data_IF_902799915306
#
_entry.id   IF_902799915306
#
_cell.length_a   1.000
_cell.length_b   1.000
_cell.length_c   1.000
_cell.angle_alpha   90.00
_cell.angle_beta   90.00
_cell.angle_gamma   90.00
#
_symmetry.space_group_name_H-M   'P 1'
#
loop_
_entity.id
_entity.type
_entity.pdbx_description
1 polymer ?
#
# COMPACT_ATOMS: atom_id res chain seq x y z
N UNK A 1 -13.14 -23.24 -4.40
CA UNK A 1 -12.76 -21.93 -4.56
C UNK A 1 -14.25 -20.73 -4.10
N UNK A 2 -13.87 -19.58 -3.08
CA UNK A 2 -14.62 -19.16 -2.59
C UNK A 2 -14.85 -17.90 -3.35
N UNK A 3 -15.87 -18.12 -3.99
CA UNK A 3 -16.27 -16.60 -4.95
C UNK A 3 -16.87 -15.61 -3.74
N UNK A 4 -15.51 -14.72 -3.28
CA UNK A 4 -16.27 -13.68 -2.77
C UNK A 4 -16.87 -13.03 -3.19
N UNK A 5 -18.42 -12.26 -3.14
CA UNK A 5 -18.80 -11.72 -3.22
C UNK A 5 -18.41 -9.86 -3.04
N UNK A 6 -17.58 -9.31 -3.67
CA UNK A 6 -17.26 -8.20 -3.46
C UNK A 6 -18.17 -6.70 -4.28
N UNK A 7 -18.98 -6.01 -3.16
CA UNK A 7 -19.60 -5.08 -3.29
C UNK A 7 -18.77 -3.75 -4.08
N UNK A 8 -18.76 -3.66 -4.80
CA UNK A 8 -17.57 -2.81 -5.44
C UNK A 8 -18.63 -1.13 -5.42
N UNK A 9 -18.69 -0.32 -4.87
CA UNK A 9 -19.27 1.10 -4.38
C UNK A 9 -18.26 2.19 -5.03
N UNK A 10 -18.98 2.81 -5.90
CA UNK A 10 -18.53 4.46 -6.15
C UNK A 10 -18.99 5.49 -5.19
N UNK A 11 -17.88 6.40 -5.43
CA UNK A 11 -18.18 7.44 -4.73
C UNK A 11 -17.92 9.01 -5.42
N UNK A 12 -18.76 10.11 -5.65
CA UNK A 12 -18.68 10.89 -6.34
C UNK A 12 -17.80 12.16 -5.22
N UNK A 13 -17.43 11.67 -4.28
CA UNK A 13 -16.20 12.74 -3.98
C UNK A 13 -14.97 12.41 -3.71
N UNK A 14 -14.45 13.41 -4.30
CA UNK A 14 -13.11 13.91 -5.10
C UNK A 14 -12.57 13.24 -3.54
N UNK A 15 -11.74 12.12 -4.04
CA UNK A 15 -10.60 11.91 -3.10
C UNK A 15 -8.98 12.36 -3.81
N UNK A 16 -8.33 13.32 -3.00
CA UNK A 16 -7.38 14.06 -3.07
C UNK A 16 -5.91 13.19 -2.90
N UNK A 17 -5.14 13.13 -3.42
CA UNK A 17 -3.78 12.20 -3.52
C UNK A 17 -3.53 11.75 -1.84
N UNK A 18 -3.88 13.02 -0.69
CA UNK A 18 -3.25 12.88 0.94
C UNK A 18 -4.71 12.00 1.44
N UNK A 19 -5.83 12.17 0.75
CA UNK A 19 -7.16 11.44 1.27
C UNK A 19 -6.58 9.73 0.76
N UNK A 20 -6.62 9.44 -0.38
CA UNK A 20 -5.99 8.29 -1.15
C UNK A 20 -4.79 7.51 -0.30
N UNK A 21 -4.17 8.10 -0.12
CA UNK A 21 -2.69 7.62 0.75
C UNK A 21 -3.47 7.32 2.27
N UNK A 22 -4.28 8.31 2.52
CA UNK A 22 -4.71 7.81 4.34
C UNK A 22 -6.21 6.42 4.07
N UNK A 23 -6.28 5.97 2.64
CA UNK A 23 -7.48 4.79 2.50
C UNK A 23 -6.33 3.64 2.25
N UNK A 24 -5.53 3.96 1.32
CA UNK A 24 -4.68 2.86 1.43
C UNK A 24 -3.90 2.44 2.62
N UNK A 25 -2.97 3.48 3.40
CA UNK A 25 -2.63 3.07 4.94
C UNK A 25 -3.61 2.38 5.55
N UNK A 26 -4.51 2.87 5.64
CA UNK A 26 -5.46 1.87 6.39
C UNK A 26 -5.77 0.37 6.10
N UNK A 27 -5.78 0.28 4.92
CA UNK A 27 -6.55 -0.70 3.82
C UNK A 27 -5.12 -1.77 4.01
N UNK A 28 -3.89 -1.45 3.82
CA UNK A 28 -2.58 -2.16 3.86
C UNK A 28 -2.52 -2.87 5.71
N UNK A 29 -3.07 -1.66 6.86
CA UNK A 29 -2.96 -2.10 8.01
C UNK A 29 -4.19 -2.98 8.40
N UNK A 30 -5.41 -3.16 7.81
CA UNK A 30 -6.41 -3.67 7.80
C UNK A 30 -5.98 -5.48 7.43
N UNK A 31 -5.39 -5.44 6.58
CA UNK A 31 -4.76 -6.63 5.42
C UNK A 31 -3.88 -7.43 6.48
N UNK A 32 -3.30 -6.74 7.54
CA UNK A 32 -2.12 -6.85 7.77
C UNK A 32 -0.53 -7.03 7.10
N UNK A 33 -0.55 -6.03 6.20
CA UNK A 33 0.01 -6.56 4.69
C UNK A 33 2.06 -6.68 5.35
N UNK A 34 2.41 -6.02 6.21
CA UNK A 34 3.74 -6.17 7.00
C UNK A 34 3.92 -6.94 7.43
N UNK A 35 2.70 -8.08 7.90
CA UNK A 35 3.56 -9.30 8.92
C UNK A 35 3.11 -10.33 7.50
N UNK A 36 2.22 -9.97 6.71
CA UNK A 36 2.25 -11.01 5.18
C UNK A 36 3.48 -10.96 4.92
N UNK A 37 4.19 -10.16 4.47
CA UNK A 37 5.38 -9.73 3.78
C UNK A 37 6.46 -10.15 4.75
N UNK A 38 6.61 -9.80 6.26
CA UNK A 38 7.75 -10.80 6.90
C UNK A 38 7.76 -12.21 6.83
N UNK A 39 6.63 -12.84 6.36
CA UNK A 39 6.36 -14.61 6.62
C UNK A 39 7.24 -15.17 4.93
N UNK A 40 7.03 -13.60 4.31
CA UNK A 40 7.47 -13.65 2.81
C UNK A 40 8.96 -14.28 2.77
N UNK A 41 9.62 -14.18 3.46
CA UNK A 41 11.51 -14.19 3.58
C UNK A 41 11.97 -13.64 2.57
N UNK A 42 11.19 -12.11 2.01
CA UNK A 42 12.41 -11.14 1.55
C UNK A 42 13.44 -11.38 1.98
N UNK A 43 14.24 -11.18 0.97
CA UNK A 43 15.68 -10.21 0.84
C UNK A 43 16.25 -9.49 1.40
N UNK A 44 16.84 -9.81 2.93
CA UNK A 44 17.16 -8.68 3.40
C UNK A 44 18.35 -7.84 3.08
N UNK A 45 18.28 -6.30 3.33
CA UNK A 45 19.45 -5.35 2.54
C UNK A 45 20.64 -5.44 2.73
N UNK A 46 21.54 -5.62 1.80
CA UNK A 46 23.04 -6.15 1.75
C UNK A 46 23.59 -4.74 2.24
N UNK A 47 24.85 -4.58 2.45
CA UNK A 47 26.08 -3.26 2.94
C UNK A 47 25.61 -2.18 2.62
N UNK A 48 24.88 -2.12 1.59
CA UNK A 48 24.67 -0.58 0.98
C UNK A 48 23.09 -0.45 0.47
N UNK A 49 22.32 -0.71 1.35
CA UNK A 49 20.83 -0.35 0.73
C UNK A 49 20.32 -0.15 2.37
N UNK A 50 19.97 0.80 2.67
CA UNK A 50 19.42 1.74 4.13
C UNK A 50 18.52 1.39 4.97
N UNK A 51 17.44 1.09 3.60
CA UNK A 51 15.86 1.05 3.63
C UNK A 51 15.58 -0.65 3.54
N UNK A 52 14.89 -1.06 4.52
CA UNK A 52 14.13 -2.69 4.51
C UNK A 52 13.37 -2.77 3.05
N UNK A 53 13.42 -3.32 2.32
CA UNK A 53 12.73 -4.00 1.41
C UNK A 53 10.77 -3.96 1.31
N UNK A 54 10.71 -4.32 2.43
CA UNK A 54 9.24 -3.73 3.03
C UNK A 54 8.65 -2.28 3.19
N UNK A 55 9.54 -1.70 3.91
CA UNK A 55 9.30 -0.52 3.67
C UNK A 55 9.59 0.35 2.25
N UNK A 56 10.31 -0.22 1.23
CA UNK A 56 10.45 0.42 0.15
C UNK A 56 8.92 -0.29 -0.89
N UNK A 57 8.11 -0.80 -0.31
CA UNK A 57 6.84 -1.56 -1.10
C UNK A 57 6.15 -0.63 -0.36
N UNK A 58 5.85 -0.69 0.99
CA UNK A 58 4.84 0.24 1.54
C UNK A 58 5.25 1.65 0.60
N UNK A 59 6.26 2.44 0.87
CA UNK A 59 6.54 3.33 0.02
C UNK A 59 5.69 3.21 -1.53
N UNK A 60 6.11 2.60 -2.11
CA UNK A 60 5.89 2.55 -3.26
C UNK A 60 4.48 2.51 -3.67
N UNK A 61 3.84 2.02 -2.88
CA UNK A 61 2.47 1.76 -2.83
C UNK A 61 1.72 3.04 -2.63
N UNK A 62 2.04 3.47 -1.54
CA UNK A 62 1.39 5.24 -0.69
C UNK A 62 2.24 6.15 -1.74
N UNK A 63 3.27 6.30 -2.62
CA UNK A 63 3.84 7.35 -3.33
C UNK A 63 3.32 7.23 -4.41
N UNK A 64 2.45 5.92 -4.79
CA UNK A 64 1.57 6.63 -6.74
C UNK A 64 0.15 7.27 -6.74
N UNK A 65 -0.16 7.46 -5.39
CA UNK A 65 -1.27 8.40 -4.67
C UNK A 65 -0.68 10.16 -5.13
N UNK A 66 0.36 10.03 -5.04
CA UNK A 66 0.43 11.30 -4.53
C UNK A 66 0.83 12.03 -6.21
N UNK A 67 1.58 11.23 -6.95
CA UNK A 67 2.19 11.63 -8.73
C UNK A 67 1.24 11.56 -9.50
N UNK A 68 0.16 11.72 -8.97
CA UNK A 68 -1.60 11.06 -9.74
C UNK A 68 -1.95 12.78 -10.04
N UNK A 69 -1.55 13.15 -9.39
CA UNK A 69 -2.15 14.98 -9.43
C UNK A 69 -0.77 15.99 -9.88
N UNK A 70 -0.73 16.63 -10.68
CA UNK A 70 -0.43 18.10 -11.08
C UNK A 70 -1.04 19.05 -9.71
N UNK A 71 -0.12 19.75 -9.76
CA UNK A 71 -0.55 20.77 -8.81
C UNK A 71 -1.59 22.07 -9.58
#
# INVERSE_FOLDING_TARGET
>A
MILVDFDLRFTNKEITAWSGIGLINKMLGRIRFSTAMESCGLPQPGSNRSYALIQLLLQIMLSSMVWSKPF
#
